data_IF_327344776241
#
_entry.id   IF_327344776241
#
_cell.length_a   1.000
_cell.length_b   1.000
_cell.length_c   1.000
_cell.angle_alpha   90.00
_cell.angle_beta   90.00
_cell.angle_gamma   90.00
#
_symmetry.space_group_name_H-M   'P 1'
#
loop_
_entity.id
_entity.type
_entity.pdbx_description
1 polymer ?
#
# COMPACT_ATOMS: atom_id res chain seq x y z
N UNK A 1 14.18 0.53 -6.53
CA UNK A 1 13.83 -0.78 -6.89
C UNK A 1 15.02 -2.16 -6.71
N UNK A 2 15.07 -3.11 -6.50
CA UNK A 2 16.62 -4.04 -6.51
C UNK A 2 16.26 -4.67 -7.68
N UNK A 3 16.91 -4.12 -8.99
CA UNK A 3 17.04 -4.25 -10.32
C UNK A 3 18.63 -5.01 -10.45
N UNK A 4 18.65 -6.35 -11.34
CA UNK A 4 19.86 -7.02 -12.07
C UNK A 4 19.22 -7.44 -13.65
N UNK A 5 20.32 -8.05 -14.00
CA UNK A 5 19.84 -8.28 -15.29
C UNK A 5 20.23 -9.90 -15.04
N UNK A 6 19.37 -10.62 -15.41
CA UNK A 6 19.72 -12.27 -15.43
C UNK A 6 20.03 -12.94 -16.43
N UNK A 7 20.58 -14.23 -16.55
CA UNK A 7 21.41 -14.92 -17.48
C UNK A 7 20.76 -15.03 -18.74
N UNK A 8 19.37 -14.28 -19.20
CA UNK A 8 18.61 -14.34 -20.42
C UNK A 8 18.81 -12.78 -21.12
N UNK A 9 19.34 -11.75 -20.43
CA UNK A 9 19.68 -10.33 -20.49
C UNK A 9 18.32 -10.03 -20.56
N UNK A 10 17.83 -10.54 -19.83
CA UNK A 10 16.39 -9.89 -19.55
C UNK A 10 16.37 -8.66 -18.18
N UNK A 11 16.42 -7.54 -17.67
CA UNK A 11 16.01 -6.54 -17.12
C UNK A 11 15.04 -6.56 -15.65
N UNK A 12 15.29 -7.86 -14.63
CA UNK A 12 14.20 -8.12 -14.03
C UNK A 12 14.26 -7.28 -12.35
N UNK A 13 13.41 -7.41 -11.49
CA UNK A 13 13.63 -6.67 -9.99
C UNK A 13 12.98 -7.96 -9.15
N UNK A 14 13.80 -8.11 -8.39
CA UNK A 14 12.83 -8.56 -6.71
C UNK A 14 11.47 -7.46 -6.30
N UNK A 15 10.71 -8.01 -6.24
CA UNK A 15 9.72 -7.59 -6.38
C UNK A 15 9.24 -6.23 -4.66
N UNK A 16 9.49 -4.98 -5.22
CA UNK A 16 9.11 -4.21 -4.04
C UNK A 16 7.94 -4.24 -2.86
N UNK A 17 6.60 -4.40 -3.68
CA UNK A 17 5.75 -4.58 -2.88
C UNK A 17 4.43 -6.04 -3.59
N UNK A 18 3.72 -6.50 -3.13
CA UNK A 18 2.93 -7.43 -3.41
C UNK A 18 1.59 -6.88 -4.77
N UNK A 19 1.29 -5.67 -4.51
CA UNK A 19 -0.46 -4.90 -5.25
C UNK A 19 0.39 -5.21 -6.41
N UNK A 20 0.91 -5.28 -6.84
CA UNK A 20 1.08 -4.87 -8.69
C UNK A 20 1.68 -6.70 -8.93
N UNK A 21 1.47 -7.26 -8.38
CA UNK A 21 1.14 -9.03 -8.53
C UNK A 21 0.18 -9.34 -8.48
N UNK A 22 -0.49 -8.51 -7.44
CA UNK A 22 -2.59 -9.37 -7.81
C UNK A 22 -3.14 -8.71 -8.90
N UNK A 23 -2.35 -7.33 -9.36
CA UNK A 23 -3.11 -6.84 -10.43
C UNK A 23 -2.93 -7.84 -11.40
N UNK A 24 -1.39 -7.66 -11.36
CA UNK A 24 -1.69 -8.59 -12.86
C UNK A 24 -2.19 -10.19 -13.11
N UNK A 25 -2.36 -10.20 -11.81
CA UNK A 25 -3.10 -11.82 -11.48
C UNK A 25 -4.64 -12.27 -11.99
N UNK A 26 -4.90 -10.89 -11.39
CA UNK A 26 -6.26 -10.21 -11.45
C UNK A 26 -6.56 -10.50 -12.93
N UNK A 27 -5.77 -9.68 -13.34
CA UNK A 27 -6.07 -9.10 -15.24
C UNK A 27 -5.92 -10.16 -15.99
N UNK A 28 -4.94 -11.23 -15.45
CA UNK A 28 -4.59 -12.11 -16.42
C UNK A 28 -5.74 -13.35 -16.26
N UNK A 29 -6.71 -13.40 -15.40
CA UNK A 29 -7.85 -14.44 -14.92
C UNK A 29 -8.52 -14.18 -15.76
N UNK A 30 -9.46 -12.16 -15.82
CA UNK A 30 -9.99 -12.00 -16.70
C UNK A 30 -11.54 -12.10 -15.95
N UNK A 31 -12.37 -12.37 -17.04
CA UNK A 31 -14.05 -13.29 -16.66
C UNK A 31 -13.91 -14.04 -15.50
N UNK A 32 -12.73 -15.02 -15.46
CA UNK A 32 -12.76 -16.09 -14.93
C UNK A 32 -12.80 -15.66 -13.22
N UNK A 33 -12.71 -14.61 -12.64
CA UNK A 33 -12.52 -14.40 -11.36
C UNK A 33 -13.72 -13.72 -11.07
N UNK A 34 -14.25 -14.46 -10.10
CA UNK A 34 -15.54 -14.35 -9.21
C UNK A 34 -15.49 -12.99 -8.28
N UNK A 35 -16.09 -11.73 -8.38
CA UNK A 35 -16.47 -10.86 -7.46
C UNK A 35 -17.38 -10.82 -6.39
N UNK A 36 -17.30 -10.49 -5.15
CA UNK A 36 -16.13 -9.34 -4.77
C UNK A 36 -14.86 -10.70 -4.40
N UNK A 37 -13.54 -10.29 -4.79
CA UNK A 37 -12.60 -11.21 -4.57
C UNK A 37 -11.63 -10.40 -3.04
N UNK A 38 -11.99 -12.16 -2.24
CA UNK A 38 -10.69 -11.28 -1.12
C UNK A 38 -9.39 -11.97 -1.01
N UNK A 39 -8.68 -11.56 -1.18
CA UNK A 39 -7.30 -12.24 -1.25
C UNK A 39 -6.49 -11.71 -0.55
N UNK A 40 -5.40 -12.46 0.46
CA UNK A 40 -4.82 -12.29 0.90
C UNK A 40 -3.01 -12.85 1.00
N UNK A 41 -1.76 -12.36 1.08
CA UNK A 41 -0.50 -13.40 1.07
C UNK A 41 0.36 -12.55 2.44
N UNK A 42 1.04 -13.40 2.71
CA UNK A 42 2.18 -12.95 3.79
C UNK A 42 3.47 -13.50 2.75
N UNK A 43 4.62 -12.19 1.90
CA UNK A 43 5.58 -12.47 1.22
C UNK A 43 6.47 -11.84 1.22
N UNK A 44 8.03 -12.19 1.09
CA UNK A 44 9.30 -11.36 1.15
C UNK A 44 8.90 -10.54 0.26
N UNK A 45 9.38 -9.12 0.48
CA UNK A 45 9.38 -7.80 -0.45
C UNK A 45 11.00 -7.20 -0.24
N UNK A 46 11.46 -6.67 -1.01
CA UNK A 46 12.77 -5.89 -1.37
C UNK A 46 12.68 -4.52 -1.69
N UNK A 47 13.55 -3.89 -1.25
CA UNK A 47 13.85 -2.56 -1.19
C UNK A 47 15.44 -2.32 -1.52
N UNK A 48 15.71 -1.16 -2.22
CA UNK A 48 17.52 -0.76 -2.32
C UNK A 48 17.79 0.25 -2.02
N UNK A 49 17.75 0.98 -0.54
CA UNK A 49 17.91 1.84 0.14
C UNK A 49 19.27 1.51 1.17
N UNK A 50 19.55 2.97 1.56
CA UNK A 50 21.01 2.53 2.63
C UNK A 50 20.35 2.26 3.82
N UNK A 51 20.96 1.35 4.41
CA UNK A 51 20.37 0.41 5.41
C UNK A 51 20.02 1.53 6.62
N UNK A 52 18.85 1.65 7.63
CA UNK A 52 18.96 2.54 8.71
C UNK A 52 18.35 1.27 9.85
N UNK A 53 18.46 1.42 11.03
CA UNK A 53 18.22 1.24 12.08
C UNK A 53 16.52 0.55 11.76
N UNK A 54 16.13 -0.75 11.64
CA UNK A 54 15.07 -1.35 11.81
C UNK A 54 14.45 -1.52 10.84
N UNK A 55 15.16 -0.55 9.17
CA UNK A 55 14.95 -0.56 7.88
C UNK A 55 15.89 -1.37 6.93
N UNK A 56 15.69 -2.53 6.94
CA UNK A 56 16.43 -4.35 6.13
C UNK A 56 16.24 -3.85 4.70
N UNK A 57 16.68 -4.47 3.96
CA UNK A 57 16.64 -4.80 2.19
C UNK A 57 15.60 -5.47 2.05
N UNK A 58 15.27 -6.73 2.93
CA UNK A 58 14.05 -7.45 2.84
C UNK A 58 13.21 -7.27 3.92
N UNK A 59 11.64 -7.91 3.88
CA UNK A 59 11.17 -7.73 5.08
C UNK A 59 9.55 -8.72 4.62
N UNK A 60 9.06 -9.25 5.40
CA UNK A 60 8.11 -9.73 5.30
C UNK A 60 6.32 -8.68 5.10
N UNK A 61 5.46 -8.76 3.83
CA UNK A 61 4.89 -8.03 4.38
C UNK A 61 3.09 -9.37 3.99
N UNK A 62 2.52 -8.27 5.08
CA UNK A 62 1.22 -9.34 5.08
C UNK A 62 0.02 -8.26 4.31
N UNK A 63 -0.34 -8.83 3.44
CA UNK A 63 -0.96 -7.68 1.95
C UNK A 63 -2.47 -8.80 2.45
N UNK A 64 -3.82 -7.57 2.36
CA UNK A 64 -4.86 -8.08 2.17
C UNK A 64 -5.57 -6.99 1.59
N UNK A 65 -6.15 -8.01 0.06
CA UNK A 65 -6.95 -7.09 -0.92
C UNK A 65 -8.40 -7.72 -1.19
N UNK A 66 -9.43 -6.30 -1.24
CA UNK A 66 -10.67 -6.40 -1.61
C UNK A 66 -11.00 -6.05 -2.96
N UNK A 67 -11.22 -6.60 -3.87
CA UNK A 67 -11.47 -5.76 -5.14
C UNK A 67 -13.21 -6.33 -5.60
N UNK A 68 -14.00 -5.13 -6.07
CA UNK A 68 -15.43 -5.22 -6.68
C UNK A 68 -15.93 -5.01 -5.96
N UNK A 69 -15.97 -4.24 -4.73
CA UNK A 69 -16.87 -3.70 -3.17
C UNK A 69 -16.97 -2.56 -3.65
N UNK A 70 -18.11 -1.74 -3.97
CA UNK A 70 -18.04 -0.34 -4.42
C UNK A 70 -18.17 0.14 -2.92
N UNK A 71 -18.14 2.08 -2.39
CA UNK A 71 -18.09 2.39 -1.26
C UNK A 71 -17.38 2.12 -0.33
N UNK A 72 -17.41 2.35 1.13
CA UNK A 72 -16.23 2.13 2.09
C UNK A 72 -16.04 1.19 2.95
N UNK A 73 -17.04 -0.25 1.90
CA UNK A 73 -17.21 -1.68 3.07
C UNK A 73 -16.00 -2.07 2.76
N UNK A 74 -14.78 -2.00 1.65
CA UNK A 74 -14.04 -3.41 1.93
C UNK A 74 -13.13 -2.36 2.71
N UNK A 75 -12.88 -1.14 2.97
CA UNK A 75 -11.85 -0.19 3.42
C UNK A 75 -11.97 -0.86 4.97
N UNK A 76 -13.36 -0.56 5.51
CA UNK A 76 -13.79 -1.06 6.65
C UNK A 76 -13.57 -2.42 7.27
N UNK A 77 -13.63 -3.40 6.15
CA UNK A 77 -14.04 -5.18 6.48
C UNK A 77 -12.16 -5.16 6.69
N UNK A 78 -10.95 -4.10 6.13
CA UNK A 78 -9.66 -4.30 5.86
C UNK A 78 -9.52 -3.85 7.27
N UNK A 79 -9.77 -2.66 7.65
CA UNK A 79 -9.24 -2.09 9.19
C UNK A 79 -9.70 -2.66 10.18
N UNK A 80 -11.17 -3.48 9.83
CA UNK A 80 -11.81 -4.46 11.08
C UNK A 80 -10.16 -5.91 11.37
N UNK A 81 -10.34 -6.28 10.23
CA UNK A 81 -9.24 -7.84 10.11
C UNK A 81 -7.81 -6.88 10.92
N UNK A 82 -7.47 -5.79 10.47
CA UNK A 82 -5.94 -5.79 11.43
C UNK A 82 -6.20 -5.56 12.57
N UNK A 83 -7.72 -4.59 12.98
CA UNK A 83 -7.81 -4.63 14.36
C UNK A 83 -7.99 -6.04 15.30
N UNK A 84 -8.97 -7.00 14.83
CA UNK A 84 -9.20 -8.31 15.20
C UNK A 84 -7.84 -9.00 15.07
N UNK A 85 -6.59 -9.36 14.25
CA UNK A 85 -5.59 -9.32 14.66
C UNK A 85 -4.90 -8.54 15.61
N UNK A 86 -4.62 -7.79 15.60
CA UNK A 86 -4.10 -6.60 17.28
C UNK A 86 -4.33 -7.22 18.46
N UNK A 87 -5.94 -7.82 18.34
CA UNK A 87 -6.42 -8.14 19.37
C UNK A 87 -6.25 -9.48 20.07
N UNK A 88 -5.98 -10.15 19.11
CA UNK A 88 -5.16 -11.70 19.08
C UNK A 88 -4.18 -12.04 19.58
N UNK A 89 -3.50 -10.80 19.40
CA UNK A 89 -1.75 -10.64 19.86
C UNK A 89 -1.73 -9.99 21.09
N UNK A 90 -2.99 -9.47 21.77
CA UNK A 90 -3.04 -8.85 23.04
C UNK A 90 -2.69 -7.32 22.47
N UNK A 91 -2.47 -6.68 21.40
CA UNK A 91 -2.57 -5.18 21.11
C UNK A 91 -3.72 -5.18 21.28
N UNK A 92 -3.84 -3.66 22.36
CA UNK A 92 -5.19 -2.91 22.32
C UNK A 92 -4.83 -1.35 21.80
N UNK A 93 -5.89 -0.84 22.25
CA UNK A 93 -6.22 0.57 22.10
C UNK A 93 -5.14 1.77 21.99
N UNK A 94 -4.39 1.29 23.33
CA UNK A 94 -3.60 2.03 24.16
C UNK A 94 -2.63 1.87 23.48
N UNK A 95 -1.84 1.23 22.59
CA UNK A 95 -0.58 0.38 22.11
C UNK A 95 -0.82 1.08 20.47
N UNK A 96 -1.36 1.17 19.58
CA UNK A 96 -2.15 1.23 18.66
C UNK A 96 -3.27 2.24 18.13
N UNK A 97 -3.18 3.42 17.18
CA UNK A 97 -4.09 3.91 16.58
C UNK A 97 -4.07 3.82 15.03
N UNK A 98 -5.31 3.83 14.39
CA UNK A 98 -5.55 4.15 13.00
C UNK A 98 -5.82 5.54 12.83
N UNK A 99 -4.90 5.75 11.35
CA UNK A 99 -5.28 7.19 11.11
C UNK A 99 -5.80 7.13 9.45
N UNK A 100 -7.18 7.33 9.55
CA UNK A 100 -7.71 7.46 7.84
C UNK A 100 -8.04 8.46 7.26
N UNK A 101 -7.53 8.59 6.18
CA UNK A 101 -8.08 9.91 5.17
C UNK A 101 -8.42 9.43 3.92
N UNK A 102 -9.05 10.58 3.22
CA UNK A 102 -9.14 10.51 1.41
C UNK A 102 -8.82 11.14 0.94
N UNK A 103 -8.09 10.89 0.19
CA UNK A 103 -7.32 11.85 -1.16
C UNK A 103 -8.52 12.23 -1.82
N UNK A 104 -9.59 11.76 -1.97
CA UNK A 104 -10.73 13.11 -2.71
C UNK A 104 -10.95 14.00 -1.82
N UNK A 105 -10.57 14.17 -0.69
CA UNK A 105 -10.71 15.23 -0.02
C UNK A 105 -9.62 16.40 -0.18
N UNK A 106 -8.35 15.84 -0.01
CA UNK A 106 -7.13 16.23 -0.99
C UNK A 106 -7.32 16.84 -2.17
N UNK A 107 -7.75 16.19 -3.15
CA UNK A 107 -8.31 16.76 -4.35
C UNK A 107 -9.21 17.86 -4.46
N UNK A 108 -10.55 17.77 -3.89
CA UNK A 108 -11.41 19.03 -3.75
C UNK A 108 -10.66 20.61 -3.55
N UNK A 109 -9.48 20.64 -2.29
CA UNK A 109 -9.22 20.84 -1.40
C UNK A 109 -7.66 21.88 -2.89
N UNK A 110 -7.70 20.82 -3.32
CA UNK A 110 -6.43 21.66 -4.36
C UNK A 110 -7.50 22.27 -5.30
N UNK A 111 -8.16 21.57 -5.70
CA UNK A 111 -9.01 22.32 -6.96
C UNK A 111 -9.75 23.96 -6.41
N UNK A 112 -9.95 23.87 -5.42
CA UNK A 112 -10.33 25.24 -4.46
C UNK A 112 -9.22 26.49 -4.93
N UNK A 113 -7.54 25.76 -5.15
CA UNK A 113 -6.58 26.70 -5.34
C UNK A 113 -6.13 26.43 -7.09
N UNK A 114 -6.67 26.05 -7.69
CA UNK A 114 -6.53 25.88 -9.12
C UNK A 114 -5.04 25.53 -9.40
N UNK A 115 -5.01 24.25 -8.96
CA UNK A 115 -3.72 23.36 -9.25
C UNK A 115 -4.44 22.58 -9.93
N UNK A 116 -3.86 22.17 -11.00
CA UNK A 116 -4.01 21.16 -12.37
C UNK A 116 -4.09 19.44 -12.10
N UNK A 117 -4.97 18.90 -12.07
CA UNK A 117 -5.20 17.65 -11.68
C UNK A 117 -3.92 16.58 -12.27
N UNK A 118 -3.18 16.60 -13.28
CA UNK A 118 -2.07 16.40 -13.52
C UNK A 118 -1.00 16.63 -12.17
N UNK A 119 -0.58 17.30 -11.11
CA UNK A 119 0.09 17.52 -10.43
C UNK A 119 -0.66 16.59 -9.17
N UNK A 120 -1.82 16.15 -9.05
CA UNK A 120 -2.01 15.49 -8.08
C UNK A 120 -1.11 14.07 -7.14
N UNK A 121 -1.08 13.19 -8.36
CA UNK A 121 0.27 12.82 -7.80
C UNK A 121 1.91 12.85 -7.14
N UNK A 122 1.89 14.39 -7.86
CA UNK A 122 3.46 14.75 -7.49
C UNK A 122 2.81 15.11 -5.82
N UNK A 123 1.74 15.92 -5.84
CA UNK A 123 1.78 16.64 -4.80
C UNK A 123 1.18 15.52 -3.40
N UNK A 124 0.65 14.59 -3.60
CA UNK A 124 0.53 13.52 -2.48
C UNK A 124 1.57 12.91 -2.26
N UNK A 125 2.36 12.93 -3.05
CA UNK A 125 3.67 12.29 -2.76
C UNK A 125 5.00 13.22 -1.97
N UNK A 126 4.41 14.74 -2.17
CA UNK A 126 5.72 15.85 -1.27
C UNK A 126 4.65 15.88 0.01
N UNK A 127 3.74 16.14 -0.33
CA UNK A 127 2.72 15.84 1.42
C UNK A 127 3.08 14.28 2.09
N UNK A 128 3.34 13.67 1.82
CA UNK A 128 3.66 12.43 1.92
C UNK A 128 5.45 12.46 2.94
N UNK A 129 5.97 13.18 2.20
CA UNK A 129 7.00 13.57 3.07
C UNK A 129 7.04 14.84 4.37
N UNK A 130 6.41 15.28 4.19
CA UNK A 130 5.93 16.32 5.35
C UNK A 130 5.64 15.96 6.46
N UNK A 131 4.68 14.95 6.47
CA UNK A 131 4.45 14.21 7.62
C UNK A 131 5.62 13.86 8.40
N UNK A 132 6.89 12.99 7.96
CA UNK A 132 7.67 12.85 8.64
C UNK A 132 8.34 13.95 8.98
N UNK A 133 8.62 15.20 8.37
CA UNK A 133 9.37 16.05 8.85
C UNK A 133 9.00 17.04 10.53
N UNK A 134 7.68 16.85 10.79
CA UNK A 134 7.13 17.38 11.95
C UNK A 134 6.99 16.52 13.12
N UNK A 135 7.19 15.38 12.56
CA UNK A 135 7.43 14.10 13.88
C UNK A 135 8.86 13.35 14.37
N UNK A 136 9.84 14.31 13.78
CA UNK A 136 11.25 14.15 14.35
C UNK A 136 11.45 15.65 15.14
N UNK A 137 10.43 16.16 15.93
CA UNK A 137 10.89 17.34 16.52
C UNK A 137 8.82 17.39 17.94
#
# INVERSE_FOLDING_TARGET
LYCFEDRGNRRVALRPELTPSLARLVIQKGKSVSLPLKWFTVGQCWRYERMTRGRRREHYQWNMDIIGVPGVMAEAELISSIVTFFKRIGITESDVGFKVSSRKVLQEVLKCYAIPENMFGKVCVIIDKVSYAYWCY
#
